data_IF_397575364671
#
_entry.id   IF_397575364671
#
_cell.length_a   1.000
_cell.length_b   1.000
_cell.length_c   1.000
_cell.angle_alpha   90.00
_cell.angle_beta   90.00
_cell.angle_gamma   90.00
#
_symmetry.space_group_name_H-M   'P 1'
#
loop_
_entity.id
_entity.type
_entity.pdbx_description
1 polymer ?
#
# COMPACT_ATOMS: atom_id res chain seq x y z
N UNK A 1 -27.49 -55.52 23.23
CA UNK A 1 -27.70 -55.62 24.93
C UNK A 1 -27.13 -53.61 25.41
N UNK A 2 -27.94 -53.50 26.00
CA UNK A 2 -27.87 -51.98 26.25
C UNK A 2 -26.49 -51.53 27.06
N UNK A 3 -25.60 -50.58 25.76
CA UNK A 3 -23.94 -50.44 26.30
C UNK A 3 -24.09 -49.25 27.51
N UNK A 4 -23.09 -49.26 28.76
CA UNK A 4 -23.25 -47.80 29.57
C UNK A 4 -22.40 -47.87 29.45
N UNK A 5 -21.53 -45.99 29.65
CA UNK A 5 -20.44 -45.89 29.20
C UNK A 5 -19.72 -45.48 30.73
N UNK A 6 -18.53 -45.47 30.92
CA UNK A 6 -17.84 -45.71 32.47
C UNK A 6 -18.65 -44.31 33.40
N UNK A 7 -18.91 -43.33 33.23
CA UNK A 7 -19.99 -42.21 33.64
C UNK A 7 -21.14 -42.35 33.94
N UNK A 8 -21.77 -43.74 33.40
CA UNK A 8 -22.71 -44.15 33.99
C UNK A 8 -23.86 -43.92 33.37
N UNK A 9 -23.63 -43.36 31.97
CA UNK A 9 -24.80 -43.10 31.04
C UNK A 9 -25.07 -44.19 29.98
N UNK A 10 -26.05 -44.15 29.59
CA UNK A 10 -26.98 -45.32 28.49
C UNK A 10 -26.49 -44.65 27.59
N UNK A 11 -25.50 -45.51 26.57
CA UNK A 11 -25.30 -45.08 25.17
C UNK A 11 -25.60 -45.42 24.38
N UNK A 12 -26.29 -44.78 23.00
CA UNK A 12 -26.97 -44.75 22.05
C UNK A 12 -26.16 -45.88 20.91
N UNK A 13 -27.20 -46.22 20.45
CA UNK A 13 -26.31 -47.94 19.72
C UNK A 13 -25.75 -47.19 18.46
N UNK A 14 -24.52 -47.77 18.57
CA UNK A 14 -23.24 -47.27 17.37
C UNK A 14 -22.58 -45.68 17.80
N UNK A 15 -22.93 -45.49 18.84
CA UNK A 15 -22.19 -43.73 19.42
C UNK A 15 -20.91 -44.18 19.63
N UNK A 16 -19.78 -43.44 18.54
CA UNK A 16 -18.37 -43.19 18.86
C UNK A 16 -18.18 -42.18 19.96
N UNK A 17 -18.53 -41.89 20.58
CA UNK A 17 -18.78 -40.88 21.52
C UNK A 17 -19.46 -40.87 22.42
N UNK A 18 -19.17 -40.23 23.89
CA UNK A 18 -20.29 -40.72 24.95
C UNK A 18 -21.00 -39.41 24.67
N UNK A 19 -22.34 -39.59 24.54
CA UNK A 19 -23.00 -37.48 24.78
C UNK A 19 -22.93 -37.45 25.97
N UNK A 20 -22.55 -37.68 26.93
CA UNK A 20 -22.80 -36.77 28.10
C UNK A 20 -21.02 -36.37 29.03
N UNK A 21 -20.33 -37.38 28.53
CA UNK A 21 -19.03 -37.12 29.06
C UNK A 21 -18.01 -37.32 28.14
N UNK A 22 -18.07 -36.77 26.55
CA UNK A 22 -17.01 -36.76 25.37
C UNK A 22 -16.12 -38.07 25.30
N UNK A 23 -16.28 -38.88 25.92
CA UNK A 23 -15.26 -39.94 26.09
C UNK A 23 -15.35 -41.31 24.90
N UNK A 24 -14.62 -41.69 24.15
CA UNK A 24 -14.33 -42.83 22.75
C UNK A 24 -15.09 -43.55 23.38
N UNK A 25 -16.36 -44.39 23.09
CA UNK A 25 -16.18 -45.82 23.48
C UNK A 25 -15.69 -46.48 22.93
N UNK A 26 -14.82 -46.75 21.51
CA UNK A 26 -14.15 -47.86 21.10
C UNK A 26 -12.61 -47.22 21.10
N UNK A 27 -11.96 -48.06 21.36
CA UNK A 27 -10.24 -47.66 20.84
C UNK A 27 -10.11 -48.13 19.34
N UNK A 28 -10.01 -46.81 18.77
CA UNK A 28 -9.66 -46.46 17.57
C UNK A 28 -8.88 -47.10 16.55
N UNK A 29 -7.81 -47.90 17.75
CA UNK A 29 -6.82 -48.15 17.23
C UNK A 29 -6.76 -49.48 16.45
N UNK A 30 -7.77 -50.42 17.49
CA UNK A 30 -7.91 -51.80 16.74
C UNK A 30 -8.42 -51.85 15.25
N UNK A 31 -8.92 -51.11 14.99
CA UNK A 31 -9.65 -51.40 13.48
C UNK A 31 -9.14 -51.33 12.41
N UNK A 32 -7.86 -50.69 12.29
CA UNK A 32 -6.83 -50.66 10.96
C UNK A 32 -5.73 -51.91 11.18
N UNK A 33 -6.01 -53.35 12.01
CA UNK A 33 -5.26 -54.50 11.96
C UNK A 33 -5.66 -55.35 11.45
N UNK A 34 -6.95 -55.76 11.13
CA UNK A 34 -7.86 -56.94 10.54
C UNK A 34 -8.69 -56.34 9.61
N UNK A 35 -7.91 -55.69 8.81
CA UNK A 35 -8.43 -56.38 7.27
C UNK A 35 -8.18 -56.75 6.38
N UNK A 36 -8.26 -58.10 5.62
CA UNK A 36 -7.87 -58.64 4.33
C UNK A 36 -7.18 -57.89 3.73
N UNK A 37 -6.09 -58.26 3.15
CA UNK A 37 -5.65 -57.49 1.94
C UNK A 37 -6.25 -57.36 0.62
N UNK A 38 -7.28 -56.05 0.61
CA UNK A 38 -7.50 -56.19 -0.56
C UNK A 38 -6.40 -56.22 -1.74
N UNK A 39 -7.05 -57.06 -3.18
CA UNK A 39 -5.69 -56.93 -4.08
C UNK A 39 -5.79 -55.53 -4.69
N UNK A 40 -4.11 -55.08 -4.70
CA UNK A 40 -3.78 -53.98 -5.27
C UNK A 40 -4.52 -53.60 -6.57
N UNK A 41 -5.49 -52.99 -6.44
CA UNK A 41 -5.76 -51.76 -7.78
C UNK A 41 -5.05 -50.43 -7.92
N UNK A 42 -4.03 -51.03 -9.33
CA UNK A 42 -3.36 -49.82 -9.25
C UNK A 42 -4.18 -48.07 -9.18
N UNK A 43 -3.59 -47.12 -8.50
CA UNK A 43 -4.56 -46.10 -8.60
C UNK A 43 -4.55 -45.47 -9.62
N UNK A 44 -5.32 -45.00 -10.21
CA UNK A 44 -5.62 -44.26 -11.47
C UNK A 44 -4.52 -43.18 -11.12
N UNK A 45 -3.62 -42.85 -12.40
CA UNK A 45 -2.68 -42.01 -12.00
C UNK A 45 -2.92 -40.73 -11.60
N UNK A 46 -2.73 -39.89 -10.45
CA UNK A 46 -3.16 -38.98 -10.42
C UNK A 46 -2.94 -37.64 -11.42
N UNK A 47 -4.07 -37.44 -12.05
CA UNK A 47 -3.84 -35.90 -12.65
C UNK A 47 -2.93 -35.05 -12.28
N UNK A 48 -2.03 -34.70 -13.36
CA UNK A 48 -0.55 -33.65 -12.65
C UNK A 48 -1.40 -32.83 -11.99
N UNK A 49 -1.13 -32.56 -11.13
CA UNK A 49 -1.17 -31.55 -10.14
C UNK A 49 -1.07 -30.20 -10.66
N UNK A 50 -2.70 -29.94 -10.93
CA UNK A 50 -2.52 -28.27 -12.02
C UNK A 50 -1.06 -27.24 -10.42
N UNK A 51 -0.51 -26.83 -11.15
CA UNK A 51 0.64 -26.06 -10.42
C UNK A 51 -0.60 -25.31 -9.55
N UNK A 52 -0.30 -25.36 -8.19
CA UNK A 52 -1.50 -24.70 -7.39
C UNK A 52 -0.50 -23.09 -7.54
N UNK A 53 -1.57 -22.02 -8.53
CA UNK A 53 -1.31 -20.69 -8.86
C UNK A 53 -1.36 -20.31 -7.31
N UNK A 54 -0.01 -19.97 -7.33
CA UNK A 54 0.01 -19.05 -6.03
C UNK A 54 -0.69 -17.40 -5.97
N UNK A 55 -1.63 -18.19 -5.30
CA UNK A 55 -2.91 -16.79 -4.80
C UNK A 55 -2.30 -15.53 -5.84
N UNK A 56 -2.17 -15.18 -6.40
CA UNK A 56 -1.29 -13.63 -6.30
C UNK A 56 -1.20 -13.08 -5.42
N UNK A 57 -0.30 -12.62 -4.99
CA UNK A 57 0.03 -12.10 -3.49
C UNK A 57 -0.67 -10.66 -3.63
N UNK A 58 -1.48 -10.43 -2.74
CA UNK A 58 -2.03 -9.42 -2.96
C UNK A 58 -1.47 -7.85 -2.80
N UNK A 59 -1.25 -6.98 -3.61
CA UNK A 59 -0.47 -6.00 -3.60
C UNK A 59 -1.10 -5.17 -2.33
N UNK A 60 -0.06 -5.01 -1.12
CA UNK A 60 -0.54 -4.19 0.01
C UNK A 60 0.77 -4.23 0.84
N UNK A 61 0.64 -3.65 2.02
CA UNK A 61 1.74 -3.07 2.63
C UNK A 61 2.24 -4.45 3.20
N UNK A 62 1.62 -5.43 3.41
CA UNK A 62 1.97 -6.82 4.11
C UNK A 62 3.25 -7.99 2.40
N UNK A 63 3.01 -7.15 1.51
CA UNK A 63 4.12 -7.75 0.50
C UNK A 63 5.33 -6.23 0.81
N UNK A 64 6.35 -7.23 0.97
CA UNK A 64 7.73 -6.08 1.13
C UNK A 64 8.40 -6.01 0.01
N UNK A 65 8.10 -6.83 -1.02
CA UNK A 65 8.33 -6.30 -2.13
C UNK A 65 8.04 -4.74 -3.19
N UNK A 66 6.34 -4.93 -2.98
CA UNK A 66 5.79 -3.84 -3.24
C UNK A 66 5.99 -2.46 -2.50
N UNK A 67 6.32 -2.54 -1.05
CA UNK A 67 6.64 -1.62 0.22
C UNK A 67 8.72 -1.23 -0.28
N UNK A 68 8.99 -1.97 -0.47
CA UNK A 68 10.78 -1.87 -1.06
C UNK A 68 10.30 -1.09 -2.21
N UNK A 69 9.76 -1.46 -3.17
CA UNK A 69 9.67 -0.97 -4.69
C UNK A 69 9.19 0.60 -4.47
N UNK A 70 7.56 1.02 -3.51
CA UNK A 70 7.19 1.99 -2.83
C UNK A 70 8.43 3.13 -2.77
N UNK A 71 8.72 2.73 -1.56
CA UNK A 71 10.02 3.57 -0.65
C UNK A 71 10.98 3.69 -1.51
N UNK A 72 11.61 3.27 -2.40
CA UNK A 72 12.61 3.59 -3.81
C UNK A 72 11.98 4.36 -4.56
N UNK A 73 10.96 4.35 -5.28
CA UNK A 73 10.30 5.60 -6.03
C UNK A 73 9.65 6.63 -5.39
N UNK A 74 9.31 6.41 -4.48
CA UNK A 74 9.40 7.93 -3.24
C UNK A 74 10.26 8.83 -3.12
N UNK A 75 11.33 8.21 -2.62
CA UNK A 75 12.61 8.41 -2.44
C UNK A 75 13.15 9.75 -3.67
N UNK A 76 13.23 8.35 -5.19
CA UNK A 76 13.75 8.97 -6.19
C UNK A 76 13.09 10.01 -6.60
N UNK A 77 11.82 9.55 -6.81
CA UNK A 77 10.93 10.81 -6.82
C UNK A 77 11.22 12.60 -6.27
N UNK A 78 10.92 12.25 -5.23
CA UNK A 78 11.39 13.68 -4.26
C UNK A 78 12.31 13.85 -4.21
N UNK A 79 13.93 13.02 -5.00
CA UNK A 79 15.42 13.55 -4.99
C UNK A 79 15.20 14.22 -6.52
N UNK A 80 14.73 13.74 -7.17
CA UNK A 80 14.50 14.41 -8.56
C UNK A 80 13.77 15.63 -8.60
N UNK A 81 13.02 15.93 -7.83
CA UNK A 81 12.06 17.18 -7.41
C UNK A 81 13.05 17.92 -7.44
N UNK A 82 13.85 17.34 -5.54
CA UNK A 82 14.42 18.93 -5.35
C UNK A 82 15.70 19.34 -6.00
N UNK A 83 16.19 18.57 -7.11
CA UNK A 83 17.57 18.48 -8.15
C UNK A 83 16.80 19.21 -9.63
N UNK A 84 15.78 19.79 -9.78
CA UNK A 84 15.23 20.32 -10.98
C UNK A 84 15.70 21.96 -10.82
N UNK A 85 16.39 22.61 -11.80
CA UNK A 85 16.39 23.61 -12.20
C UNK A 85 15.61 24.76 -12.53
N UNK A 86 14.45 23.89 -12.95
CA UNK A 86 12.98 24.68 -13.76
C UNK A 86 13.30 25.93 -13.36
N UNK A 87 12.67 26.89 -13.36
CA UNK A 87 11.41 28.24 -12.59
C UNK A 87 10.32 27.37 -12.09
N UNK A 88 9.87 28.39 -11.31
CA UNK A 88 9.03 27.86 -10.26
C UNK A 88 7.90 27.47 -10.79
N UNK A 89 7.05 27.88 -11.92
CA UNK A 89 5.88 27.59 -12.92
C UNK A 89 6.09 26.34 -13.63
N UNK A 90 7.21 26.44 -13.96
CA UNK A 90 7.42 24.78 -14.73
C UNK A 90 7.61 23.52 -13.98
N UNK A 91 8.58 23.91 -12.68
CA UNK A 91 8.69 23.02 -11.67
C UNK A 91 7.25 22.71 -11.09
N UNK A 92 6.46 23.02 -10.88
CA UNK A 92 5.22 22.47 -10.63
C UNK A 92 4.18 21.25 -11.50
N UNK A 93 4.45 22.01 -13.11
CA UNK A 93 4.21 20.76 -13.71
C UNK A 93 5.28 19.55 -13.73
N UNK A 94 6.44 19.73 -13.51
CA UNK A 94 7.32 18.94 -13.93
C UNK A 94 7.41 17.80 -12.84
N UNK A 95 6.87 18.70 -11.11
CA UNK A 95 6.38 17.95 -10.46
C UNK A 95 5.51 16.93 -10.28
N UNK A 96 4.51 17.70 -11.22
CA UNK A 96 3.19 16.51 -11.28
C UNK A 96 3.68 15.36 -12.13
N UNK A 97 4.28 15.48 -13.36
CA UNK A 97 4.70 14.59 -14.27
C UNK A 97 5.77 13.73 -13.23
N UNK A 98 6.38 13.88 -12.63
CA UNK A 98 7.34 12.62 -11.98
C UNK A 98 6.57 12.45 -11.00
N UNK A 99 5.39 12.22 -10.38
CA UNK A 99 4.56 11.85 -9.41
C UNK A 99 3.73 10.54 -10.49
N UNK A 100 3.17 10.69 -11.57
CA UNK A 100 2.69 9.88 -12.51
C UNK A 100 4.04 8.96 -12.91
N UNK A 101 4.89 9.55 -13.25
CA UNK A 101 5.43 8.17 -13.43
C UNK A 101 5.97 7.24 -12.68
N UNK A 102 6.83 8.56 -11.15
CA UNK A 102 7.12 7.62 -10.19
C UNK A 102 5.74 6.21 -9.74
N UNK A 103 4.74 6.87 -9.89
CA UNK A 103 3.63 5.49 -9.85
C UNK A 103 3.70 4.30 -10.68
N UNK A 104 3.81 5.07 -12.56
CA UNK A 104 4.02 3.75 -13.26
C UNK A 104 5.50 2.71 -13.41
N UNK A 105 6.66 3.17 -13.06
CA UNK A 105 7.90 3.09 -12.82
C UNK A 105 7.87 1.92 -11.75
N UNK A 106 7.37 2.17 -10.62
CA UNK A 106 6.89 1.37 -9.48
C UNK A 106 6.27 -0.22 -9.63
N UNK A 107 5.08 0.18 -10.55
CA UNK A 107 4.18 -0.93 -11.51
C UNK A 107 5.34 -1.79 -12.23
N UNK A 108 6.40 -1.29 -12.96
CA UNK A 108 7.32 -1.78 -14.11
C UNK A 108 8.03 -2.46 -12.89
N UNK A 109 8.69 -1.55 -11.82
CA UNK A 109 9.94 -2.44 -11.14
C UNK A 109 9.68 -3.74 -10.40
N UNK A 110 7.99 -3.45 -9.86
CA UNK A 110 7.36 -4.31 -9.27
C UNK A 110 6.99 -5.65 -10.19
N UNK A 111 6.93 -5.50 -11.09
CA UNK A 111 6.47 -6.86 -12.18
C UNK A 111 8.08 -7.49 -12.66
N UNK A 112 8.83 -6.74 -12.95
CA UNK A 112 9.82 -7.49 -13.68
C UNK A 112 10.68 -7.82 -12.03
N UNK A 113 10.75 -7.84 -10.87
CA UNK A 113 11.41 -8.31 -9.96
C UNK A 113 10.36 -9.60 -9.08
N UNK A 114 9.51 -9.35 -9.34
CA UNK A 114 8.55 -10.63 -8.83
C UNK A 114 7.73 -11.62 -9.96
N UNK A 115 7.55 -11.21 -11.02
CA UNK A 115 6.98 -11.84 -11.92
C UNK A 115 5.91 -12.28 -11.87
N UNK A 116 4.93 -11.32 -11.26
CA UNK A 116 3.69 -11.73 -10.88
C UNK A 116 2.67 -10.70 -11.87
N UNK A 117 1.68 -11.09 -12.32
CA UNK A 117 0.73 -10.20 -12.83
C UNK A 117 0.22 -8.89 -12.05
N UNK A 118 0.12 -7.90 -12.67
CA UNK A 118 -0.25 -7.12 -12.37
C UNK A 118 -1.60 -6.64 -12.72
N UNK A 119 -2.55 -6.68 -11.83
CA UNK A 119 -4.18 -6.05 -12.48
C UNK A 119 -4.07 -4.79 -12.26
N UNK A 120 -4.87 -4.48 -12.89
CA UNK A 120 -5.29 -2.70 -12.59
C UNK A 120 -5.33 -2.28 -11.16
N UNK A 121 -6.16 -3.13 -10.43
CA UNK A 121 -6.20 -2.49 -9.05
C UNK A 121 -5.10 -2.56 -8.55
N UNK A 122 -4.31 -3.94 -8.92
CA UNK A 122 -2.91 -3.67 -8.15
C UNK A 122 -1.81 -2.46 -7.92
N UNK A 123 -1.98 -2.31 -9.71
CA UNK A 123 -1.23 -1.24 -10.13
C UNK A 123 -1.81 0.33 -9.32
N UNK A 124 -3.04 0.34 -9.35
CA UNK A 124 -3.43 1.52 -8.35
C UNK A 124 -3.25 1.54 -7.18
N UNK A 125 -3.38 0.23 -6.63
CA UNK A 125 -2.87 0.15 -4.79
C UNK A 125 -1.02 0.91 -4.64
N UNK A 126 -0.67 -0.05 -5.80
CA UNK A 126 0.60 0.21 -5.98
C UNK A 126 1.62 2.09 -6.02
N UNK A 127 0.23 2.33 -6.66
CA UNK A 127 0.78 3.70 -6.44
C UNK A 127 0.21 4.07 -5.58
N UNK A 128 -0.98 4.45 -5.07
CA UNK A 128 -1.52 4.52 -3.68
C UNK A 128 0.13 4.83 -2.69
N UNK A 129 0.02 3.78 -2.58
CA UNK A 129 1.44 2.99 -1.82
C UNK A 129 3.07 4.20 -1.94
N UNK A 130 2.89 4.11 -2.54
CA UNK A 130 4.12 5.24 -3.45
C UNK A 130 3.55 6.36 -3.06
N UNK A 131 2.77 6.85 -3.43
CA UNK A 131 2.63 8.31 -3.10
C UNK A 131 2.12 8.69 -1.89
N UNK A 132 1.74 7.57 -0.95
CA UNK A 132 1.58 7.99 0.81
C UNK A 132 3.21 8.32 1.23
N UNK A 133 4.34 7.16 0.45
CA UNK A 133 5.41 7.04 1.13
C UNK A 133 5.84 8.51 1.05
N UNK A 134 5.42 8.73 -1.13
CA UNK A 134 5.87 10.65 -1.53
C UNK A 134 5.68 11.76 -0.93
N UNK A 135 4.26 11.31 -0.30
CA UNK A 135 4.06 12.60 0.76
C UNK A 135 4.44 12.24 1.97
N UNK A 136 4.96 11.58 2.59
CA UNK A 136 5.45 11.56 4.35
C UNK A 136 6.57 12.23 4.13
N UNK A 137 7.66 11.79 3.14
CA UNK A 137 9.03 11.97 3.24
C UNK A 137 8.94 13.62 2.31
N UNK A 138 7.98 14.17 1.85
CA UNK A 138 8.05 15.69 1.64
C UNK A 138 7.21 16.54 2.83
N UNK A 139 6.61 15.84 3.42
CA UNK A 139 6.27 16.80 4.30
C UNK A 139 7.31 16.78 5.65
N UNK A 140 8.16 15.31 5.61
CA UNK A 140 9.14 15.63 6.85
C UNK A 140 10.19 16.83 6.34
N UNK A 141 10.58 16.31 5.18
CA UNK A 141 12.06 17.44 4.35
C UNK A 141 11.29 18.57 4.80
N UNK A 142 10.30 19.20 4.20
CA UNK A 142 9.17 20.56 4.09
C UNK A 142 9.31 20.86 5.37
N UNK A 143 9.41 20.15 6.40
CA UNK A 143 9.24 20.63 7.97
C UNK A 143 10.60 20.82 8.17
N UNK A 144 11.24 20.37 7.91
CA UNK A 144 13.09 20.58 7.86
C UNK A 144 13.07 21.68 7.00
N UNK A 145 13.15 21.77 5.87
CA UNK A 145 13.45 23.33 5.35
C UNK A 145 12.55 24.24 6.23
N UNK A 146 11.56 24.20 6.43
CA UNK A 146 10.70 25.33 7.60
C UNK A 146 11.63 25.63 8.65
N UNK A 147 11.94 24.52 9.49
CA UNK A 147 13.06 25.05 10.99
C UNK A 147 14.13 25.66 10.22
N UNK A 148 15.07 25.32 9.07
CA UNK A 148 16.36 25.91 8.63
C UNK A 148 16.13 27.39 8.43
N UNK A 149 15.38 27.41 7.38
CA UNK A 149 14.39 28.72 7.08
C UNK A 149 14.45 30.12 8.42
N UNK A 150 13.51 29.30 9.46
CA UNK A 150 13.24 30.37 10.64
C UNK A 150 14.04 30.34 11.75
N UNK A 151 15.65 29.49 11.31
CA UNK A 151 16.46 29.86 11.81
C UNK A 151 17.43 30.95 11.08
N UNK A 152 17.34 31.28 9.98
CA UNK A 152 17.89 32.79 9.04
C UNK A 152 17.11 33.64 9.59
N UNK A 153 18.04 35.03 9.67
CA UNK A 153 18.37 36.09 9.82
C UNK A 153 16.97 36.93 9.42
N UNK A 154 16.26 36.56 8.25
CA UNK A 154 14.92 36.53 7.70
C UNK A 154 13.49 36.21 8.38
N UNK A 155 13.97 34.75 8.55
CA UNK A 155 12.42 33.60 9.09
C UNK A 155 11.75 33.43 8.39
N UNK A 156 10.79 32.61 8.17
CA UNK A 156 10.07 32.59 7.82
C UNK A 156 9.03 33.51 6.68
N UNK A 157 8.92 34.86 7.14
CA UNK A 157 7.99 35.72 6.45
C UNK A 157 8.90 36.58 5.63
N UNK A 158 10.48 36.20 5.71
CA UNK A 158 11.18 36.88 4.38
C UNK A 158 10.88 36.47 3.04
N UNK A 159 11.09 34.90 3.04
CA UNK A 159 10.63 33.58 2.00
C UNK A 159 9.68 33.93 1.95
N UNK A 160 8.52 33.96 2.65
CA UNK A 160 7.01 34.02 2.19
C UNK A 160 6.55 35.43 1.20
N UNK A 161 7.23 36.17 1.65
CA UNK A 161 6.85 37.69 0.88
C UNK A 161 7.83 37.59 -0.72
N UNK A 162 9.06 37.26 -0.55
CA UNK A 162 9.41 36.75 -1.86
C UNK A 162 8.93 35.83 -2.78
N UNK A 163 8.07 34.92 -2.54
CA UNK A 163 6.96 33.97 -2.99
C UNK A 163 5.91 34.74 -3.01
N UNK A 164 5.08 35.22 -2.53
CA UNK A 164 4.11 35.98 -3.26
C UNK A 164 4.43 37.09 -4.22
N UNK A 165 5.79 37.69 -4.00
CA UNK A 165 5.96 38.84 -4.96
C UNK A 165 6.18 38.27 -6.25
N UNK A 166 6.97 36.81 -6.59
CA UNK A 166 6.85 35.83 -7.68
C UNK A 166 5.51 35.60 -8.23
N UNK A 167 4.67 35.33 -7.06
CA UNK A 167 3.26 34.87 -7.71
C UNK A 167 2.15 35.70 -7.81
N UNK A 168 2.41 37.26 -7.16
CA UNK A 168 1.43 38.12 -7.69
C UNK A 168 1.82 39.50 -8.29
N UNK A 169 1.21 39.65 -9.21
CA UNK A 169 0.83 40.80 -10.45
C UNK A 169 0.62 42.07 -9.76
N UNK A 170 -0.35 42.01 -8.80
CA UNK A 170 -0.48 43.06 -8.29
C UNK A 170 -0.60 43.53 -6.58
N UNK A 171 0.28 44.54 -6.28
CA UNK A 171 0.78 44.90 -5.06
C UNK A 171 -0.53 44.66 -4.02
N UNK A 172 -1.82 45.01 -4.16
CA UNK A 172 -2.61 45.26 -3.43
C UNK A 172 -3.29 43.45 -2.89
N UNK A 173 -2.77 42.42 -4.03
CA UNK A 173 -3.40 41.05 -3.20
C UNK A 173 -2.10 40.44 -2.44
N UNK A 174 -1.25 41.14 -2.29
CA UNK A 174 0.16 40.80 -1.55
C UNK A 174 -0.41 41.28 -0.17
N UNK A 175 -0.68 42.39 -0.07
CA UNK A 175 -1.33 43.01 1.31
C UNK A 175 -1.74 42.04 2.48
N UNK A 176 -3.01 41.51 1.01
CA UNK A 176 -4.40 41.10 2.27
C UNK A 176 -3.97 39.44 2.33
N UNK A 177 -3.45 39.19 1.24
CA UNK A 177 -2.46 37.72 1.53
C UNK A 177 -1.89 37.55 2.83
N UNK A 178 -0.76 38.82 2.92
CA UNK A 178 -0.36 38.40 4.21
C UNK A 178 -1.12 39.31 5.81
N UNK A 179 -2.51 39.79 5.83
CA UNK A 179 -2.95 39.77 6.90
C UNK A 179 -3.60 38.32 7.33
N UNK A 180 -4.13 37.68 6.23
CA UNK A 180 -4.62 36.21 6.72
C UNK A 180 -3.48 35.19 7.30
N UNK A 181 -2.48 35.72 6.88
CA UNK A 181 -1.06 34.89 7.45
C UNK A 181 -1.05 35.50 8.54
N UNK A 182 -1.09 36.73 9.09
CA UNK A 182 -0.56 37.32 10.39
C UNK A 182 -1.62 36.71 11.51
N UNK A 183 -2.95 36.55 10.77
CA UNK A 183 -3.77 35.59 11.67
C UNK A 183 -3.22 34.22 12.04
N UNK A 184 -3.23 33.65 13.47
CA UNK A 184 -3.19 32.43 13.89
C UNK A 184 -4.03 31.26 13.30
N UNK A 185 -5.15 31.26 13.43
CA UNK A 185 -6.69 31.03 12.49
C UNK A 185 -6.45 30.92 10.99
N UNK A 186 -6.01 31.73 10.15
CA UNK A 186 -5.98 31.77 8.62
C UNK A 186 -4.28 31.20 8.35
N UNK A 187 -3.60 30.83 8.95
CA UNK A 187 -2.13 30.01 8.93
C UNK A 187 -2.69 28.53 9.29
N UNK A 188 -3.62 28.45 10.35
CA UNK A 188 -3.55 26.97 10.80
C UNK A 188 -4.33 26.57 9.50
N UNK A 189 -5.50 27.62 9.30
CA UNK A 189 -6.48 27.01 8.01
C UNK A 189 -5.20 26.90 6.41
N UNK A 190 -4.99 27.46 6.23
CA UNK A 190 -3.74 27.52 4.89
C UNK A 190 -3.28 26.22 5.28
N UNK A 191 -2.60 26.14 6.26
CA UNK A 191 -1.74 24.79 6.79
C UNK A 191 -1.85 23.79 6.41
N UNK A 192 -3.51 23.27 6.61
CA UNK A 192 -4.48 22.10 6.72
C UNK A 192 -4.76 22.13 5.04
N UNK A 193 -5.56 22.94 4.63
CA UNK A 193 -5.77 22.96 3.82
C UNK A 193 -4.75 22.36 2.25
N UNK A 194 -3.58 22.97 2.58
CA UNK A 194 -2.45 22.76 1.71
C UNK A 194 -2.13 21.81 2.28
N UNK A 195 -1.95 21.14 3.42
CA UNK A 195 -1.13 19.61 3.58
C UNK A 195 -2.31 18.26 2.97
N UNK A 196 -3.66 18.90 2.65
CA UNK A 196 -4.97 17.77 2.42
C UNK A 196 -4.93 18.04 1.25
N UNK A 197 -4.38 19.01 0.65
CA UNK A 197 -4.68 19.18 -1.19
C UNK A 197 -2.85 18.53 -1.54
N UNK A 198 -2.31 18.53 -0.95
CA UNK A 198 -0.75 17.80 -1.48
C UNK A 198 -1.11 16.56 -1.23
N UNK A 199 -1.26 16.34 0.23
CA UNK A 199 -2.08 14.82 -0.03
C UNK A 199 -2.78 14.29 -0.80
N UNK A 200 -3.62 14.51 -1.28
CA UNK A 200 -4.39 13.91 -2.34
C UNK A 200 -3.64 14.29 -3.80
N UNK A 201 -3.08 15.01 -4.05
CA UNK A 201 -1.47 15.30 -5.45
C UNK A 201 -1.20 13.74 -5.31
N UNK A 202 -0.38 13.85 -4.33
CA UNK A 202 0.54 13.26 -3.84
C UNK A 202 0.45 11.28 -4.20
N UNK A 203 -1.05 11.05 -3.56
CA UNK A 203 -1.60 9.93 -4.00
C UNK A 203 -2.57 9.70 -5.17
N UNK A 204 -2.86 10.62 -5.76
CA UNK A 204 -3.64 10.85 -7.12
C UNK A 204 -2.98 10.56 -8.30
N UNK A 205 -2.21 11.06 -7.93
CA UNK A 205 -1.15 11.30 -9.46
C UNK A 205 -0.30 9.82 -9.29
N UNK A 206 0.14 9.63 -8.82
CA UNK A 206 0.46 8.18 -8.51
C UNK A 206 -0.16 6.82 -8.87
N UNK A 207 -1.49 7.24 -8.25
CA UNK A 207 -3.02 5.95 -8.53
C UNK A 207 -2.77 5.71 -10.05
N UNK A 208 -3.05 7.21 -10.35
CA UNK A 208 -3.20 7.00 -12.16
C UNK A 208 -1.80 6.77 -13.17
N UNK A 209 -0.62 6.76 -12.81
CA UNK A 209 0.69 6.23 -13.03
C UNK A 209 0.92 5.04 -12.96
N UNK A 210 0.61 4.63 -11.66
CA UNK A 210 0.32 2.55 -11.64
C UNK A 210 -0.82 2.00 -12.41
N UNK A 211 -2.34 2.58 -12.39
CA UNK A 211 -2.45 2.15 -13.22
C UNK A 211 -2.47 1.93 -14.61
N UNK A 212 -1.76 3.34 -15.03
CA UNK A 212 -1.66 2.92 -16.78
C UNK A 212 -0.39 1.91 -16.69
N UNK A 213 0.54 1.82 -16.05
CA UNK A 213 1.68 0.78 -15.30
C UNK A 213 1.21 -0.21 -15.88
N UNK A 214 0.23 -0.49 -15.14
CA UNK A 214 -0.05 -2.05 -14.89
C UNK A 214 -1.35 -2.81 -16.82
N UNK A 215 -1.58 -1.47 -16.81
CA UNK A 215 -2.51 -1.57 -18.53
C UNK A 215 -1.46 -1.77 -19.71
N UNK A 216 -0.03 -0.90 -19.10
CA UNK A 216 0.64 -1.38 -20.37
C UNK A 216 1.31 -2.57 -20.18
N UNK A 217 1.77 -3.21 -19.31
CA UNK A 217 2.31 -4.62 -18.99
C UNK A 217 0.97 -5.72 -19.01
N UNK A 218 0.28 -5.82 -19.06
CA UNK A 218 -1.00 -6.68 -19.67
C UNK A 218 -1.34 -6.67 -20.99
N UNK A 219 -0.87 -5.82 -21.70
CA UNK A 219 -0.99 -5.76 -23.18
C UNK A 219 0.34 -6.39 -23.75
N UNK A 220 1.81 -6.15 -23.05
CA UNK A 220 2.66 -7.15 -23.78
C UNK A 220 2.85 -8.88 -23.24
N UNK A 221 1.82 -9.30 -22.37
CA UNK A 221 1.38 -10.59 -22.35
C UNK A 221 0.13 -11.65 -23.11
#
# INVERSE_FOLDING_TARGET
>A
MATFCTCKTLLVEGALFCHNCGRPTRDLTEQHENLPPEPAQEPPAAPPAAPVSAAASEIGFQNPAAVRVAVLMAGLSTLISLMSPLPAFLAVFWRLFILVVAGFVAVYLYHRRTGEEVTVRGGVRLGWITGVFSFAIGVVLAALGAVAVASTKGGFAAVWKEQIREYSASGADVQEAMRILESPEGMLFLVVFTLVMTFLIFTGLPMIGGALGAKVIEKEE
#
